data_IF_356677292834
#
_entry.id   IF_356677292834
#
_cell.length_a   1.000
_cell.length_b   1.000
_cell.length_c   1.000
_cell.angle_alpha   90.00
_cell.angle_beta   90.00
_cell.angle_gamma   90.00
#
_symmetry.space_group_name_H-M   'P 1'
#
loop_
_entity.id
_entity.type
_entity.pdbx_description
1 polymer ?
#
# COMPACT_ATOMS: atom_id res chain seq x y z
N UNK A 1 -22.48 6.69 2.48
CA UNK A 1 -23.42 7.82 1.11
C UNK A 1 -21.65 8.05 0.68
N UNK A 2 -20.77 7.81 0.90
CA UNK A 2 -19.34 8.59 0.47
C UNK A 2 -18.89 7.39 -1.23
N UNK A 3 -19.27 6.49 -0.61
CA UNK A 3 -18.67 5.09 -1.43
C UNK A 3 -18.96 5.83 -3.22
N UNK A 4 -20.59 5.45 -3.04
CA UNK A 4 -21.62 5.64 -4.71
C UNK A 4 -21.24 6.62 -5.36
N UNK A 5 -20.65 7.74 -4.78
CA UNK A 5 -20.13 8.91 -5.87
C UNK A 5 -18.70 9.16 -6.19
N UNK A 6 -18.02 7.99 -5.79
CA UNK A 6 -16.65 7.94 -6.67
C UNK A 6 -16.50 6.79 -7.49
N UNK A 7 -17.35 5.52 -7.52
CA UNK A 7 -17.85 4.91 -8.79
C UNK A 7 -18.16 5.47 -9.85
N UNK A 8 -19.33 6.18 -9.94
CA UNK A 8 -19.94 6.99 -10.94
C UNK A 8 -19.27 7.90 -11.22
N UNK A 9 -17.97 8.48 -10.63
CA UNK A 9 -17.36 9.81 -11.45
C UNK A 9 -16.10 8.84 -12.15
N UNK A 10 -15.64 7.62 -11.50
CA UNK A 10 -14.39 6.90 -12.31
C UNK A 10 -15.12 5.87 -13.46
N UNK A 11 -16.21 5.24 -13.00
CA UNK A 11 -16.97 4.36 -13.92
C UNK A 11 -17.98 4.23 -14.43
N UNK A 12 -18.78 5.62 -14.61
CA UNK A 12 -19.94 5.83 -15.75
C UNK A 12 -20.49 4.55 -16.16
N UNK A 13 -22.04 4.64 -15.80
CA UNK A 13 -22.59 3.25 -16.15
C UNK A 13 -22.60 2.00 -15.82
N UNK A 14 -21.65 1.93 -14.64
CA UNK A 14 -21.49 0.71 -13.93
C UNK A 14 -22.51 -0.17 -13.87
N UNK A 15 -22.51 -1.64 -13.85
CA UNK A 15 -23.43 -1.87 -13.18
C UNK A 15 -23.05 -3.44 -12.14
N UNK A 16 -21.85 -3.09 -11.16
CA UNK A 16 -21.45 -3.31 -10.14
C UNK A 16 -22.54 -3.86 -8.83
N UNK A 17 -22.39 -5.45 -8.72
CA UNK A 17 -23.29 -5.86 -7.74
C UNK A 17 -23.37 -5.21 -6.19
N UNK A 18 -24.44 -5.34 -5.56
CA UNK A 18 -24.77 -5.11 -4.21
C UNK A 18 -23.90 -5.45 -3.26
N UNK A 19 -22.93 -5.11 -2.73
CA UNK A 19 -21.82 -5.55 -1.79
C UNK A 19 -20.47 -5.02 -2.11
N UNK A 20 -20.51 -5.08 -3.64
CA UNK A 20 -18.90 -4.93 -4.08
C UNK A 20 -18.15 -3.25 -3.32
N UNK A 21 -19.03 -2.44 -3.20
CA UNK A 21 -18.35 -1.43 -2.93
C UNK A 21 -18.30 -1.67 -1.18
N UNK A 22 -18.96 -2.00 -0.40
CA UNK A 22 -18.63 -2.66 0.77
C UNK A 22 -17.32 -3.91 0.97
N UNK A 23 -17.15 -4.67 0.12
CA UNK A 23 -16.43 -5.68 0.04
C UNK A 23 -14.95 -4.60 -0.08
N UNK A 24 -15.04 -3.81 -1.17
CA UNK A 24 -13.86 -3.08 -0.72
C UNK A 24 -13.62 -2.31 0.37
N UNK A 25 -14.78 -1.86 0.81
CA UNK A 25 -14.23 -0.56 2.48
C UNK A 25 -13.88 -1.98 2.81
N UNK A 26 -14.23 -2.93 3.12
CA UNK A 26 -14.21 -4.24 4.72
C UNK A 26 -12.62 -4.06 4.29
N UNK A 27 -12.04 -4.62 2.93
CA UNK A 27 -10.88 -5.38 2.97
C UNK A 27 -9.74 -4.14 3.41
N UNK A 28 -10.06 -2.87 2.32
CA UNK A 28 -9.44 -1.30 2.91
C UNK A 28 -9.38 -0.83 3.76
N UNK A 29 -10.44 -1.00 5.18
CA UNK A 29 -10.75 -0.33 6.02
C UNK A 29 -11.18 1.04 6.04
N UNK A 30 -11.72 1.42 4.49
CA UNK A 30 -11.66 2.88 4.22
C UNK A 30 -10.50 3.38 3.81
N UNK A 31 -9.34 2.90 4.15
CA UNK A 31 -8.57 4.00 4.15
C UNK A 31 -8.00 4.31 2.20
N UNK A 32 -7.84 5.31 2.04
CA UNK A 32 -8.19 5.83 0.94
C UNK A 32 -7.18 5.50 -0.73
N UNK A 33 -5.80 5.36 0.15
CA UNK A 33 -4.87 4.80 -0.17
C UNK A 33 -5.27 3.43 -0.77
N UNK A 34 -4.89 2.41 -0.05
CA UNK A 34 -5.71 1.03 -0.27
C UNK A 34 -6.96 0.48 -1.15
N UNK A 35 -8.10 1.61 -1.07
CA UNK A 35 -8.87 1.63 -2.01
C UNK A 35 -8.46 1.98 -3.63
N UNK A 36 -7.64 3.04 -3.66
CA UNK A 36 -7.22 3.34 -5.18
C UNK A 36 -6.48 2.27 -5.34
N UNK A 37 -5.46 1.93 -4.68
CA UNK A 37 -4.85 0.95 -4.51
C UNK A 37 -5.38 -0.78 -5.44
N UNK A 38 -6.29 -1.30 -4.45
CA UNK A 38 -7.24 -2.29 -4.84
C UNK A 38 -8.26 -2.01 -5.74
N UNK A 39 -8.77 -0.78 -6.05
CA UNK A 39 -9.30 -0.83 -7.60
C UNK A 39 -8.71 -0.64 -9.10
N UNK A 40 -7.54 0.03 -8.82
CA UNK A 40 -6.05 0.23 -9.38
C UNK A 40 -6.44 -1.33 -10.13
N UNK A 41 -5.88 -1.94 -9.46
CA UNK A 41 -5.91 -3.76 -9.26
C UNK A 41 -6.50 -4.30 -10.16
N UNK A 42 -7.66 -4.20 -9.87
CA UNK A 42 -9.16 -4.98 -10.32
C UNK A 42 -8.91 -4.35 -11.55
N UNK A 43 -8.95 -3.40 -12.07
CA UNK A 43 -8.99 -2.57 -13.20
C UNK A 43 -7.62 -3.63 -14.53
N UNK A 44 -6.36 -3.28 -13.67
CA UNK A 44 -5.46 -3.53 -14.63
C UNK A 44 -5.64 -5.50 -14.88
N UNK A 45 -6.48 -6.23 -13.92
CA UNK A 45 -6.40 -7.61 -14.18
C UNK A 45 -7.84 -7.84 -14.87
N UNK A 46 -8.41 -6.58 -15.89
CA UNK A 46 -9.94 -6.59 -16.19
C UNK A 46 -10.57 -7.35 -15.80
N UNK A 47 -10.60 -7.31 -14.39
CA UNK A 47 -11.69 -7.83 -13.29
C UNK A 47 -12.73 -7.28 -13.07
N UNK A 48 -12.47 -5.76 -13.01
CA UNK A 48 -13.38 -4.35 -13.60
C UNK A 48 -13.09 -4.08 -15.22
N UNK A 49 -14.22 -4.31 -16.22
CA UNK A 49 -13.72 -4.10 -17.02
C UNK A 49 -14.88 -3.32 -17.95
N UNK A 50 -14.78 -2.86 -19.24
CA UNK A 50 -15.49 -2.23 -20.09
C UNK A 50 -16.13 -2.77 -21.16
N UNK A 51 -17.22 -3.37 -20.45
CA UNK A 51 -17.90 -4.07 -21.74
C UNK A 51 -18.79 -3.20 -22.68
N UNK A 52 -18.02 -3.46 -24.10
CA UNK A 52 -18.59 -2.80 -24.81
C UNK A 52 -19.98 -3.25 -25.20
N UNK A 53 -21.31 -2.01 -25.06
CA UNK A 53 -22.24 -2.37 -25.92
C UNK A 53 -22.49 -2.60 -27.21
N UNK A 54 -23.97 -3.46 -27.32
CA UNK A 54 -24.09 -3.58 -28.80
C UNK A 54 -24.63 -2.34 -29.06
N UNK A 55 -24.35 -1.22 -30.21
CA UNK A 55 -25.49 -0.38 -30.63
C UNK A 55 -25.80 0.60 -29.97
N UNK A 56 -25.24 2.25 -29.65
CA UNK A 56 -26.46 3.31 -28.70
C UNK A 56 -26.33 3.14 -27.35
N UNK A 57 -25.96 1.82 -27.16
CA UNK A 57 -26.00 1.74 -25.45
C UNK A 57 -24.62 2.03 -25.54
N UNK A 58 -24.16 3.17 -24.26
CA UNK A 58 -22.85 3.47 -24.42
C UNK A 58 -21.82 2.13 -23.07
N UNK A 59 -20.84 2.53 -23.50
CA UNK A 59 -20.09 1.38 -22.75
C UNK A 59 -20.17 1.66 -21.24
N UNK A 60 -20.60 0.19 -20.58
CA UNK A 60 -20.73 -0.05 -19.62
C UNK A 60 -19.57 -0.82 -18.58
N UNK A 61 -19.56 -0.84 -17.25
CA UNK A 61 -18.78 -1.19 -16.41
C UNK A 61 -19.11 -2.55 -15.79
N UNK A 62 -18.54 -3.77 -15.67
CA UNK A 62 -18.69 -4.77 -14.81
C UNK A 62 -17.60 -5.42 -14.48
N UNK A 63 -17.96 -6.63 -13.46
CA UNK A 63 -17.18 -7.89 -12.96
C UNK A 63 -16.65 -8.82 -13.68
N UNK A 64 -16.27 -9.56 -14.64
CA UNK A 64 -15.83 -10.57 -15.41
C UNK A 64 -15.52 -11.66 -14.14
N UNK A 65 -15.28 -11.63 -12.36
CA UNK A 65 -15.56 -12.65 -11.78
C UNK A 65 -16.66 -12.39 -10.66
N UNK A 66 -17.22 -13.34 -9.92
CA UNK A 66 -18.05 -13.29 -8.65
C UNK A 66 -17.34 -12.44 -7.78
N UNK A 67 -18.26 -12.04 -6.27
CA UNK A 67 -17.61 -11.42 -5.33
C UNK A 67 -16.82 -12.47 -4.82
N UNK A 68 -17.32 -13.49 -4.39
CA UNK A 68 -16.92 -14.14 -3.54
C UNK A 68 -15.49 -15.00 -4.73
N UNK A 69 -15.45 -15.24 -5.88
CA UNK A 69 -14.03 -15.14 -6.73
C UNK A 69 -12.86 -14.02 -6.03
N UNK A 70 -13.43 -13.00 -6.38
CA UNK A 70 -12.93 -11.73 -5.71
C UNK A 70 -12.10 -11.81 -4.34
N UNK A 71 -12.86 -11.83 -3.25
CA UNK A 71 -12.89 -11.68 -1.97
C UNK A 71 -11.72 -13.32 -1.60
N UNK A 72 -11.69 -13.98 -2.00
CA UNK A 72 -11.01 -14.90 -2.18
C UNK A 72 -9.48 -15.20 -2.34
N UNK A 73 -9.14 -14.30 -3.58
CA UNK A 73 -8.01 -13.92 -4.42
C UNK A 73 -7.28 -12.49 -3.24
N UNK A 74 -8.14 -12.04 -2.05
CA UNK A 74 -7.83 -10.71 -1.94
C UNK A 74 -6.89 -11.18 -0.45
N UNK A 75 -5.83 -10.24 0.10
CA UNK A 75 -6.06 -10.49 1.50
C UNK A 75 -7.26 -10.34 2.20
N UNK A 76 -6.95 -10.96 3.78
CA UNK A 76 -7.93 -10.58 4.78
C UNK A 76 -8.55 -9.21 5.65
N UNK A 77 -7.57 -8.66 5.31
CA UNK A 77 -7.48 -6.76 5.85
C UNK A 77 -6.66 -6.13 5.33
N UNK A 78 -6.60 -4.79 5.67
CA UNK A 78 -5.51 -3.72 5.57
C UNK A 78 -4.40 -4.41 5.98
N UNK A 79 -4.24 -4.63 7.28
CA UNK A 79 -2.52 -5.25 7.48
C UNK A 79 -2.45 -6.26 6.69
N UNK A 80 -3.30 -7.40 6.51
CA UNK A 80 -2.75 -8.09 5.33
C UNK A 80 -2.13 -7.80 4.24
N UNK A 81 -2.84 -6.59 3.89
CA UNK A 81 -2.30 -5.78 2.55
C UNK A 81 -1.19 -5.00 2.58
N UNK A 82 -0.96 -4.68 3.83
CA UNK A 82 0.51 -4.05 4.26
C UNK A 82 1.33 -4.86 4.84
N UNK A 83 1.60 -6.09 5.51
CA UNK A 83 2.36 -6.92 5.42
C UNK A 83 2.71 -7.80 4.32
N UNK A 84 1.81 -7.80 3.26
CA UNK A 84 2.15 -7.94 1.74
C UNK A 84 3.04 -6.96 0.71
N UNK A 85 2.66 -5.78 1.00
CA UNK A 85 3.72 -4.90 0.45
C UNK A 85 5.01 -4.93 0.82
N UNK A 86 4.69 -5.13 2.53
CA UNK A 86 6.53 -5.03 2.97
C UNK A 86 7.01 -6.25 2.67
N UNK A 87 6.70 -7.08 2.31
CA UNK A 87 7.27 -8.35 2.08
C UNK A 87 7.85 -8.26 0.50
N UNK A 88 7.36 -7.37 0.16
CA UNK A 88 8.21 -7.07 -1.30
C UNK A 88 9.39 -6.40 -1.33
N UNK A 89 9.06 -5.37 -0.16
CA UNK A 89 10.69 -4.48 -0.25
C UNK A 89 11.65 -5.21 0.19
N UNK A 90 13.38 -4.81 -0.41
CA UNK A 90 14.21 -5.26 -0.22
C UNK A 90 14.60 -5.11 1.58
N UNK A 91 15.64 -5.92 2.30
CA UNK A 91 15.80 -6.00 3.15
C UNK A 91 16.04 -5.10 3.50
N UNK A 92 16.69 -3.93 3.32
CA UNK A 92 17.48 -2.21 3.91
C UNK A 92 15.89 -1.70 3.93
N UNK A 93 15.09 -1.59 3.46
CA UNK A 93 13.94 -1.04 2.92
C UNK A 93 12.69 -1.37 4.69
N UNK A 94 13.00 -2.47 4.38
CA UNK A 94 12.54 -3.31 5.40
C UNK A 94 12.74 -2.46 6.80
N UNK A 95 14.53 -2.81 6.97
CA UNK A 95 14.71 -2.19 8.27
C UNK A 95 14.81 -0.64 8.68
N UNK A 96 14.60 -0.27 7.47
CA UNK A 96 14.36 1.85 7.63
C UNK A 96 12.57 1.25 8.48
N UNK A 97 11.81 0.78 7.76
CA UNK A 97 10.29 1.53 8.30
C UNK A 97 10.30 0.59 9.62
N UNK A 98 10.92 -0.17 10.24
CA UNK A 98 10.97 -1.21 11.93
C UNK A 98 11.48 -0.29 12.89
N UNK A 99 12.96 0.61 11.99
CA UNK A 99 13.23 1.58 12.90
C UNK A 99 12.88 2.68 12.81
N UNK A 100 11.85 3.48 11.93
CA UNK A 100 11.10 4.34 11.74
C UNK A 100 10.02 3.87 12.94
N UNK A 101 9.57 3.04 12.79
CA UNK A 101 8.37 2.39 13.82
C UNK A 101 8.54 2.22 15.28
N UNK A 102 9.51 2.50 15.54
CA UNK A 102 10.12 2.81 17.17
C UNK A 102 9.76 4.01 17.76
N UNK A 103 9.72 5.21 16.65
CA UNK A 103 9.71 6.51 16.84
C UNK A 103 8.25 7.10 17.27
N UNK A 104 7.80 6.99 16.32
CA UNK A 104 5.96 7.04 16.23
C UNK A 104 5.98 6.64 14.94
N UNK A 105 4.21 7.29 14.68
CA UNK A 105 3.86 7.61 13.22
C UNK A 105 4.76 8.50 12.42
N UNK A 106 5.01 10.02 12.61
CA UNK A 106 6.47 10.52 12.59
C UNK A 106 7.72 10.20 13.07
N UNK A 107 8.58 10.08 11.89
CA UNK A 107 9.25 9.99 12.50
C UNK A 107 10.36 10.79 11.18
N UNK A 108 12.12 11.06 11.90
CA UNK A 108 12.76 11.72 11.57
C UNK A 108 13.96 11.30 10.77
N UNK A 109 14.57 11.31 9.75
CA UNK A 109 15.60 11.07 8.74
C UNK A 109 16.74 10.54 9.43
N UNK A 110 17.09 11.39 10.19
CA UNK A 110 18.50 11.25 11.22
C UNK A 110 18.58 10.64 11.79
N UNK A 111 17.54 10.09 12.81
CA UNK A 111 17.57 9.40 13.96
C UNK A 111 17.42 7.78 13.51
N UNK A 112 16.48 8.08 12.42
CA UNK A 112 16.58 6.41 11.26
C UNK A 112 17.75 6.10 11.12
N UNK A 113 18.90 7.38 10.53
CA UNK A 113 19.90 7.07 10.09
C UNK A 113 20.69 6.38 11.20
N UNK A 114 21.01 7.33 12.23
CA UNK A 114 21.62 6.93 13.45
C UNK A 114 21.52 5.70 14.46
N UNK A 115 20.31 4.90 13.86
CA UNK A 115 19.70 4.02 14.42
C UNK A 115 20.01 2.51 13.51
N UNK A 116 20.00 2.58 12.60
CA UNK A 116 20.59 1.82 11.30
C UNK A 116 22.28 1.84 11.08
N UNK A 117 22.86 3.11 11.39
CA UNK A 117 24.16 3.17 11.78
C UNK A 117 24.49 3.61 9.58
N UNK A 118 23.80 4.48 9.12
CA UNK A 118 23.76 4.78 7.71
C UNK A 118 23.91 5.98 7.51
N UNK A 119 24.52 6.12 6.03
CA UNK A 119 24.62 7.86 5.72
C UNK A 119 22.84 8.03 5.88
N UNK A 120 22.73 9.30 5.93
CA UNK A 120 20.93 9.85 5.72
C UNK A 120 20.64 10.45 4.49
N UNK A 121 21.87 10.27 3.66
CA UNK A 121 21.49 11.02 2.03
C UNK A 121 20.84 9.73 1.89
N UNK A 122 21.32 8.38 2.16
CA UNK A 122 20.94 6.96 1.54
C UNK A 122 20.03 6.63 2.69
N UNK A 123 19.13 7.19 3.38
CA UNK A 123 17.93 7.30 4.07
C UNK A 123 16.95 7.75 3.28
N UNK A 124 17.06 8.82 3.32
CA UNK A 124 16.46 9.96 2.34
C UNK A 124 15.90 9.45 1.12
N UNK A 125 16.77 9.16 0.20
CA UNK A 125 16.60 8.49 -1.37
C UNK A 125 15.81 7.18 -1.13
N UNK A 126 16.02 6.54 0.25
CA UNK A 126 15.57 4.92 -0.17
C UNK A 126 13.65 5.06 0.73
N UNK A 127 13.66 6.28 1.67
CA UNK A 127 12.25 6.84 2.14
C UNK A 127 11.46 8.06 0.78
N UNK A 128 11.83 8.79 0.29
CA UNK A 128 11.43 9.39 -1.22
C UNK A 128 10.89 8.06 -1.62
N UNK A 129 11.50 7.02 -2.08
CA UNK A 129 11.40 5.99 -3.11
C UNK A 129 10.30 5.31 -2.52
N UNK A 130 10.29 4.92 -1.30
CA UNK A 130 9.17 4.20 -0.54
C UNK A 130 7.69 4.60 -0.45
N UNK A 131 7.92 6.73 -0.51
CA UNK A 131 6.87 7.33 -0.62
C UNK A 131 5.87 7.02 -1.97
N UNK A 132 7.25 7.20 -3.41
CA UNK A 132 7.13 7.39 -4.54
C UNK A 132 6.49 5.97 -5.15
N UNK A 133 7.12 4.91 -4.73
CA UNK A 133 6.77 3.17 -5.46
C UNK A 133 5.91 3.07 -4.54
N UNK A 134 5.41 3.51 -3.57
CA UNK A 134 4.47 2.16 -2.30
C UNK A 134 3.78 2.87 -1.38
N UNK A 135 4.19 4.30 -1.48
CA UNK A 135 3.08 5.23 -0.64
C UNK A 135 3.43 4.90 0.78
N UNK A 136 4.03 4.00 1.23
CA UNK A 136 3.97 3.57 2.45
C UNK A 136 4.43 4.46 3.62
N UNK A 137 5.00 5.97 3.33
CA UNK A 137 5.90 6.81 4.11
C UNK A 137 5.12 7.85 2.89
N UNK A 138 5.05 9.02 3.90
CA UNK A 138 4.80 10.50 3.66
C UNK A 138 5.82 11.29 3.88
N UNK A 139 6.22 12.22 2.90
CA UNK A 139 6.99 13.25 3.91
C UNK A 139 6.25 14.06 3.70
N UNK A 140 6.67 14.89 5.42
CA UNK A 140 5.94 15.79 6.08
C UNK A 140 6.70 17.14 6.69
N UNK A 141 7.72 17.25 6.34
CA UNK A 141 8.12 18.28 6.55
C UNK A 141 10.14 18.18 6.20
N UNK A 142 11.06 19.37 6.16
CA UNK A 142 11.83 19.16 5.92
C UNK A 142 12.42 20.39 6.43
N UNK A 143 13.33 20.29 8.00
CA UNK A 143 13.75 21.64 8.40
C UNK A 143 15.28 21.14 8.96
N UNK A 144 16.29 22.39 9.16
CA UNK A 144 17.71 21.99 9.53
C UNK A 144 17.86 21.68 10.63
N UNK A 145 18.51 20.85 11.03
CA UNK A 145 18.71 20.25 12.48
C UNK A 145 19.17 21.35 13.55
N UNK A 146 18.79 21.13 14.74
CA UNK A 146 19.07 22.06 15.59
C UNK A 146 20.43 21.90 16.20
N UNK A 147 20.79 20.98 15.71
CA UNK A 147 22.45 20.45 16.44
C UNK A 147 23.78 20.99 15.50
N UNK A 148 23.36 21.38 14.81
CA UNK A 148 24.37 22.45 13.47
C UNK A 148 25.53 21.33 12.57
N UNK A 149 24.58 20.29 12.41
CA UNK A 149 25.44 19.98 11.33
C UNK A 149 24.95 20.03 10.21
N UNK A 150 25.08 20.32 8.88
CA UNK A 150 24.74 21.32 7.63
C UNK A 150 23.95 20.29 7.33
N UNK A 151 23.24 19.61 7.23
CA UNK A 151 22.36 18.01 6.36
C UNK A 151 20.72 18.76 7.39
N UNK A 152 20.02 19.43 5.95
CA UNK A 152 18.48 19.42 6.30
C UNK A 152 18.30 18.16 6.99
N UNK A 153 17.43 17.79 8.12
CA UNK A 153 16.64 16.27 8.10
C UNK A 153 15.48 16.58 7.53
N UNK A 154 14.74 15.27 6.85
CA UNK A 154 13.59 15.51 6.73
C UNK A 154 12.31 14.76 7.45
N UNK A 155 11.46 15.08 8.01
CA UNK A 155 10.52 14.42 8.84
C UNK A 155 9.54 13.80 7.82
N UNK A 156 9.27 12.54 7.99
CA UNK A 156 8.34 11.14 6.86
C UNK A 156 7.37 10.74 8.41
N UNK A 157 6.10 10.53 7.95
CA UNK A 157 4.46 9.85 8.21
C UNK A 157 4.56 8.52 7.52
N UNK A 158 4.97 7.34 8.26
CA UNK A 158 4.54 5.93 8.18
C UNK A 158 3.10 5.35 8.61
N UNK A 159 2.31 4.83 6.97
CA UNK A 159 1.20 4.43 7.70
C UNK A 159 1.18 3.33 7.81
N UNK A 160 2.53 2.47 7.71
CA UNK A 160 2.65 1.14 8.23
C UNK A 160 2.32 1.34 9.49
N UNK A 161 3.38 2.46 10.42
CA UNK A 161 3.58 2.44 12.21
C UNK A 161 1.82 2.76 12.71
N UNK A 162 1.04 3.62 11.81
CA UNK A 162 0.09 4.13 12.39
C UNK A 162 -1.12 2.86 12.49
N UNK A 163 -1.19 1.89 11.77
CA UNK A 163 -2.08 0.85 11.49
C UNK A 163 -1.86 -0.29 11.83
N UNK A 164 -0.44 -0.74 11.66
CA UNK A 164 0.01 -2.40 12.76
C UNK A 164 1.00 -2.26 12.94
N UNK A 165 1.36 -1.68 14.14
CA UNK A 165 2.67 -1.07 14.53
C UNK A 165 2.88 -2.44 15.22
N UNK A 166 2.28 -2.96 16.44
CA UNK A 166 2.84 -4.26 17.09
C UNK A 166 2.99 -5.69 16.14
N UNK A 167 1.84 -5.85 15.12
CA UNK A 167 1.95 -7.29 14.63
C UNK A 167 3.32 -7.17 13.37
N UNK A 168 3.08 -6.03 12.98
CA UNK A 168 4.21 -5.98 11.89
C UNK A 168 5.67 -5.65 12.15
N UNK A 169 5.99 -4.79 13.65
CA UNK A 169 7.55 -5.29 13.91
C UNK A 169 7.57 -6.49 14.02
N UNK A 170 6.67 -7.51 14.64
CA UNK A 170 7.20 -8.78 14.80
C UNK A 170 7.56 -9.77 13.80
N UNK A 171 6.32 -9.50 12.87
CA UNK A 171 6.68 -9.74 11.30
C UNK A 171 7.77 -9.79 10.33
N UNK A 172 7.51 -8.20 10.92
CA UNK A 172 9.45 -7.64 10.28
C UNK A 172 10.66 -8.52 10.89
N UNK A 173 10.64 -8.49 11.74
CA UNK A 173 11.41 -9.16 12.67
C UNK A 173 12.49 -10.48 12.66
N UNK A 174 10.91 -11.73 12.31
CA UNK A 174 10.30 -13.15 12.45
C UNK A 174 10.66 -13.23 11.07
N UNK A 175 10.66 -12.26 9.37
CA UNK A 175 10.87 -12.66 8.17
C UNK A 175 12.05 -13.13 7.86
N UNK A 176 12.99 -14.28 8.52
CA UNK A 176 13.83 -15.06 8.26
C UNK A 176 13.39 -15.72 6.73
N UNK A 177 13.80 -16.16 5.70
CA UNK A 177 13.07 -16.73 4.65
C UNK A 177 13.24 -18.65 5.24
N UNK A 178 11.99 -18.32 5.68
CA UNK A 178 11.52 -19.86 6.09
C UNK A 178 10.24 -20.73 4.90
N UNK A 179 10.74 -21.38 4.04
CA UNK A 179 10.04 -22.12 3.52
C UNK A 179 9.24 -22.81 4.38
N UNK A 180 7.54 -22.16 4.76
CA UNK A 180 6.54 -22.68 5.19
C UNK A 180 5.41 -22.14 3.85
N UNK A 181 5.10 -23.10 3.37
CA UNK A 181 3.59 -23.47 2.21
C UNK A 181 2.25 -23.18 3.21
N UNK A 182 2.34 -21.76 3.82
CA UNK A 182 0.91 -21.31 3.81
C UNK A 182 0.44 -20.59 2.47
N UNK A 183 -0.90 -20.93 2.58
CA UNK A 183 -1.45 -20.38 1.20
C UNK A 183 -1.31 -18.45 1.21
N UNK A 184 0.04 -18.17 -0.21
CA UNK A 184 0.52 -17.08 -0.51
C UNK A 184 -0.48 -15.98 -0.57
N UNK A 185 -1.36 -15.29 0.08
CA UNK A 185 -2.17 -14.68 0.31
C UNK A 185 -1.83 -13.17 0.01
N UNK A 186 -0.42 -12.76 -0.40
CA UNK A 186 0.35 -11.84 -1.30
C UNK A 186 0.83 -11.85 -2.37
N UNK A 187 0.28 -12.84 -3.32
CA UNK A 187 0.12 -13.21 -4.39
C UNK A 187 -0.70 -12.20 -5.64
N UNK A 188 -1.54 -11.49 -4.47
CA UNK A 188 -2.37 -9.88 -5.30
C UNK A 188 -1.44 -8.67 -5.43
N UNK A 189 -0.95 -8.81 -3.88
CA UNK A 189 -0.27 -7.35 -3.63
C UNK A 189 1.17 -7.68 -4.59
N UNK A 190 1.89 -8.76 -4.85
CA UNK A 190 2.97 -8.69 -5.53
C UNK A 190 2.80 -8.35 -6.61
N UNK A 191 1.74 -8.80 -7.46
CA UNK A 191 1.24 -7.97 -9.22
C UNK A 191 0.70 -6.59 -8.67
N UNK A 192 0.26 -5.98 -7.82
CA UNK A 192 -0.47 -4.87 -7.89
C UNK A 192 0.50 -3.66 -7.60
N UNK A 193 1.22 -4.03 -6.82
CA UNK A 193 2.43 -3.14 -6.59
C UNK A 193 3.45 -3.21 -6.27
N UNK A 194 4.34 -4.44 -7.20
CA UNK A 194 5.40 -4.36 -7.64
C UNK A 194 6.21 -3.33 -8.61
N UNK A 195 6.77 -2.38 -8.57
CA UNK A 195 6.96 -1.29 -9.27
C UNK A 195 7.12 -1.87 -10.67
N UNK A 196 6.15 -1.00 -11.85
CA UNK A 196 6.97 -1.44 -13.38
C UNK A 196 8.54 -1.71 -13.47
N UNK A 197 8.97 -2.93 -13.65
CA UNK A 197 9.93 -3.25 -14.44
C UNK A 197 10.01 -3.91 -15.31
N UNK A 198 10.11 -2.67 -16.51
CA UNK A 198 10.39 -2.80 -17.62
C UNK A 198 10.40 -1.80 -18.84
#
# INVERSE_FOLDING_TARGET
>A
MRLQFIWNRNFHGHHFPAGFSEMIYEKTEGHPLFMADLVTYLRDRHIIAEEKGLQDAGSSWVLSKTLSDIEGMLPKSVCGMIKCKIRQLDDMDRKLLVAASVQDCAFDSAVVAKVLNIEIDKVEERLLRLERDHSLVKLTAEYELADGTPDAAISFCSYVVSKCNVEIAEGIAKSRPESSRGADDCGFVRRAFGGHGE
#
